data_IF_668447115973
#
_entry.id   IF_668447115973
#
_cell.length_a   1.000
_cell.length_b   1.000
_cell.length_c   1.000
_cell.angle_alpha   90.00
_cell.angle_beta   90.00
_cell.angle_gamma   90.00
#
_symmetry.space_group_name_H-M   'P 1'
#
loop_
_entity.id
_entity.type
_entity.pdbx_description
1 polymer ?
#
# COMPACT_ATOMS: atom_id res chain seq x y z
N UNK A 1 -19.34 6.64 2.77
CA UNK A 1 -20.32 6.41 1.87
C UNK A 1 -21.04 7.63 1.83
N UNK A 2 -22.00 8.51 2.86
CA UNK A 2 -22.49 9.64 2.57
C UNK A 2 -21.66 10.77 2.05
N UNK A 3 -20.16 10.74 2.39
CA UNK A 3 -19.29 11.21 1.53
C UNK A 3 -19.02 11.43 0.21
N UNK A 4 -18.59 9.89 0.08
CA UNK A 4 -18.99 9.80 -1.52
C UNK A 4 -20.41 10.20 -2.40
N UNK A 5 -21.48 9.70 -1.54
CA UNK A 5 -22.79 10.30 -2.20
C UNK A 5 -22.68 11.72 -2.48
N UNK A 6 -22.36 12.74 -1.32
CA UNK A 6 -22.33 13.88 -1.24
C UNK A 6 -21.46 14.57 -2.85
N UNK A 7 -20.31 14.24 -1.85
CA UNK A 7 -19.46 15.30 -3.37
C UNK A 7 -19.60 14.56 -4.64
N UNK A 8 -20.48 13.50 -5.06
CA UNK A 8 -20.23 12.96 -6.26
C UNK A 8 -21.69 13.63 -6.88
N UNK A 9 -22.23 13.60 -5.91
CA UNK A 9 -23.87 14.63 -6.42
C UNK A 9 -23.36 15.70 -6.84
N UNK A 10 -22.42 16.71 -5.95
CA UNK A 10 -21.81 18.24 -6.36
C UNK A 10 -20.97 18.36 -7.49
N UNK A 11 -19.88 17.04 -7.98
CA UNK A 11 -19.17 17.19 -8.90
C UNK A 11 -19.49 17.27 -10.16
N UNK A 12 -20.42 16.44 -10.01
CA UNK A 12 -20.62 16.00 -11.40
C UNK A 12 -21.74 16.89 -11.98
N UNK A 13 -22.30 17.51 -11.45
CA UNK A 13 -23.71 18.22 -11.55
C UNK A 13 -24.58 17.21 -12.68
N UNK A 14 -24.47 16.33 -12.72
CA UNK A 14 -25.20 14.88 -13.00
C UNK A 14 -25.37 14.18 -12.17
N UNK A 15 -26.70 14.00 -11.95
CA UNK A 15 -26.95 12.58 -11.39
C UNK A 15 -26.90 11.37 -12.47
N UNK A 16 -26.03 10.95 -11.75
CA UNK A 16 -24.51 9.62 -11.76
C UNK A 16 -25.70 8.45 -11.66
N UNK A 17 -26.68 8.25 -10.99
CA UNK A 17 -27.41 7.77 -10.60
C UNK A 17 -29.64 8.36 -10.69
N UNK A 18 -29.05 9.06 -11.26
CA UNK A 18 -30.06 10.05 -11.32
C UNK A 18 -29.90 10.77 -9.65
N UNK A 19 -29.39 11.72 -9.86
CA UNK A 19 -28.66 12.33 -8.16
C UNK A 19 -29.54 12.64 -7.00
N UNK A 20 -30.92 12.50 -7.98
CA UNK A 20 -32.28 12.84 -6.89
C UNK A 20 -32.53 11.17 -6.70
N UNK A 21 -32.47 10.31 -7.40
CA UNK A 21 -32.66 8.86 -6.96
C UNK A 21 -32.23 8.34 -5.90
N UNK A 22 -30.53 8.48 -5.99
CA UNK A 22 -29.91 8.31 -4.76
C UNK A 22 -29.81 8.70 -3.79
N UNK A 23 -30.04 10.37 -3.61
CA UNK A 23 -30.26 11.26 -2.62
C UNK A 23 -31.69 10.74 -2.36
N UNK A 24 -32.35 11.02 -2.57
CA UNK A 24 -34.05 10.64 -2.37
C UNK A 24 -34.64 9.13 -1.78
N UNK A 25 -33.14 8.29 -2.15
CA UNK A 25 -33.00 6.64 -1.50
C UNK A 25 -32.94 6.74 -0.12
N UNK A 26 -31.46 8.10 0.28
CA UNK A 26 -31.39 8.49 1.90
C UNK A 26 -32.28 9.22 2.56
N UNK A 27 -33.29 8.69 2.55
CA UNK A 27 -34.65 9.73 3.75
C UNK A 27 -33.81 9.24 5.29
N UNK A 28 -33.76 10.40 5.08
CA UNK A 28 -34.63 10.49 7.16
C UNK A 28 -35.67 9.90 7.53
N UNK A 29 -35.71 9.22 8.42
CA UNK A 29 -37.04 8.41 9.22
C UNK A 29 -37.98 9.62 9.47
N UNK A 30 -37.98 10.99 8.87
CA UNK A 30 -39.16 11.80 8.79
C UNK A 30 -39.75 11.83 7.46
N UNK A 31 -39.36 11.03 6.41
CA UNK A 31 -39.23 10.86 4.87
C UNK A 31 -38.70 12.33 3.91
N UNK A 32 -37.76 13.38 4.47
CA UNK A 32 -36.71 13.97 3.80
C UNK A 32 -35.57 13.60 3.31
N UNK A 33 -35.34 13.75 2.18
CA UNK A 33 -33.74 13.60 1.44
C UNK A 33 -32.73 14.28 2.05
N UNK A 34 -31.35 13.49 2.60
CA UNK A 34 -30.44 14.18 3.54
C UNK A 34 -30.19 15.14 2.59
N UNK A 35 -30.21 15.59 1.37
CA UNK A 35 -29.75 16.72 0.77
C UNK A 35 -30.39 17.82 0.54
N UNK A 36 -31.82 17.68 1.14
CA UNK A 36 -32.64 18.97 1.81
C UNK A 36 -32.75 19.12 3.52
N UNK A 37 -32.00 18.64 3.94
CA UNK A 37 -31.63 18.53 5.40
C UNK A 37 -30.40 19.24 5.39
N UNK A 38 -29.27 19.23 4.21
CA UNK A 38 -27.99 19.38 4.14
C UNK A 38 -28.32 21.28 4.04
N UNK A 39 -27.61 22.31 4.57
CA UNK A 39 -27.56 23.89 4.27
C UNK A 39 -26.39 23.81 3.83
N UNK A 40 -26.12 25.07 2.76
CA UNK A 40 -24.72 25.06 2.35
C UNK A 40 -23.66 25.44 3.14
N UNK A 41 -24.21 26.21 4.45
CA UNK A 41 -23.03 26.10 5.64
C UNK A 41 -22.57 25.14 6.50
N UNK A 42 -23.43 24.15 5.97
CA UNK A 42 -22.87 23.15 7.38
C UNK A 42 -21.46 22.38 6.48
N UNK A 43 -21.37 22.48 4.61
CA UNK A 43 -20.33 21.75 4.30
C UNK A 43 -18.81 23.19 4.57
N UNK A 44 -19.34 23.53 5.41
CA UNK A 44 -18.10 24.58 5.46
C UNK A 44 -17.48 24.51 7.06
N UNK A 45 -16.16 24.76 7.43
CA UNK A 45 -15.42 24.30 8.80
C UNK A 45 -15.06 25.73 9.08
N UNK A 46 -14.95 26.15 10.28
CA UNK A 46 -14.85 27.77 10.61
C UNK A 46 -13.84 28.47 10.20
N UNK A 47 -12.84 27.45 9.63
CA UNK A 47 -11.92 28.25 8.53
C UNK A 47 -12.46 28.33 6.74
N UNK A 48 -13.40 28.08 6.65
CA UNK A 48 -14.05 28.25 5.53
C UNK A 48 -13.75 27.09 4.27
N UNK A 49 -13.34 26.16 5.03
CA UNK A 49 -12.57 25.06 3.92
C UNK A 49 -14.12 23.97 3.79
N UNK A 50 -14.07 23.41 2.87
CA UNK A 50 -15.35 22.24 3.03
C UNK A 50 -14.97 20.69 3.38
N UNK A 51 -16.14 20.46 4.58
CA UNK A 51 -15.66 19.57 5.23
C UNK A 51 -17.25 18.94 5.48
N UNK A 52 -16.90 17.76 4.43
CA UNK A 52 -18.63 16.83 4.48
C UNK A 52 -18.85 15.84 6.02
N UNK A 53 -17.17 15.74 6.35
CA UNK A 53 -17.66 15.03 7.48
C UNK A 53 -18.33 15.90 8.86
N UNK A 54 -17.80 16.85 8.83
CA UNK A 54 -18.46 17.71 9.73
C UNK A 54 -19.78 17.85 9.36
N UNK A 55 -20.42 18.44 8.02
CA UNK A 55 -22.07 18.41 7.62
C UNK A 55 -22.58 17.27 7.72
N UNK A 56 -22.29 16.36 8.21
CA UNK A 56 -23.10 14.87 8.29
C UNK A 56 -22.76 14.47 9.75
N UNK A 57 -22.16 15.27 10.22
CA UNK A 57 -22.22 14.99 11.80
C UNK A 57 -23.52 16.01 12.19
N UNK A 58 -23.37 17.33 11.98
CA UNK A 58 -24.67 18.52 11.95
C UNK A 58 -26.02 17.66 11.71
N UNK A 59 -26.00 17.12 10.68
CA UNK A 59 -27.04 17.05 10.42
C UNK A 59 -27.45 15.71 11.45
N UNK A 60 -26.87 14.34 11.49
CA UNK A 60 -27.90 13.51 12.77
C UNK A 60 -27.51 14.35 13.76
N UNK A 61 -26.66 15.16 14.64
CA UNK A 61 -27.01 15.68 15.55
C UNK A 61 -28.07 16.77 15.48
N UNK A 62 -28.59 17.70 14.13
CA UNK A 62 -29.57 18.41 13.98
C UNK A 62 -31.20 17.38 14.09
N UNK A 63 -31.14 16.19 13.82
CA UNK A 63 -31.62 15.32 13.37
C UNK A 63 -32.15 14.40 14.60
N UNK A 64 -31.55 13.85 15.81
CA UNK A 64 -31.56 13.35 16.60
C UNK A 64 -31.87 14.34 18.17
N UNK A 65 -32.85 13.85 18.99
CA UNK A 65 -33.13 15.00 20.25
C UNK A 65 -32.42 14.16 22.04
N UNK A 66 -31.56 12.83 20.98
CA UNK A 66 -30.68 11.78 22.33
C UNK A 66 -29.61 12.65 22.29
N UNK A 67 -28.41 12.72 22.94
CA UNK A 67 -27.35 12.68 22.50
C UNK A 67 -26.61 11.39 21.48
N UNK A 68 -25.54 12.17 20.67
CA UNK A 68 -24.89 11.45 19.46
C UNK A 68 -23.76 11.12 19.30
N UNK A 69 -23.44 9.91 20.30
CA UNK A 69 -21.91 8.62 20.29
C UNK A 69 -21.49 8.37 19.23
N UNK A 70 -20.35 8.85 18.32
CA UNK A 70 -19.77 8.10 17.35
C UNK A 70 -19.27 6.89 18.02
N UNK A 71 -19.48 5.73 17.43
CA UNK A 71 -19.23 4.74 17.79
C UNK A 71 -17.87 4.03 17.58
N UNK A 72 -17.84 4.79 16.44
CA UNK A 72 -16.28 4.34 15.75
C UNK A 72 -15.99 5.28 14.51
N UNK A 73 -14.60 5.96 15.03
CA UNK A 73 -13.86 6.89 13.80
C UNK A 73 -12.72 6.65 13.91
N UNK A 74 -12.01 6.67 12.65
CA UNK A 74 -10.86 6.34 12.10
C UNK A 74 -10.06 6.32 10.71
N UNK A 75 -8.74 6.30 10.41
CA UNK A 75 -8.62 5.98 9.28
C UNK A 75 -7.35 4.94 9.33
N UNK A 76 -6.98 3.56 8.41
CA UNK A 76 -5.58 3.01 8.90
C UNK A 76 -3.81 3.68 8.11
N UNK A 77 -3.06 3.68 8.44
CA UNK A 77 -2.01 3.25 8.15
C UNK A 77 -1.57 2.52 7.34
N UNK A 78 -0.15 2.47 7.20
CA UNK A 78 -0.09 1.14 6.09
C UNK A 78 0.57 1.83 4.58
N UNK A 79 0.92 0.96 3.58
CA UNK A 79 1.50 1.21 2.39
C UNK A 79 0.09 0.92 1.80
N UNK A 80 -0.44 -0.11 1.65
CA UNK A 80 -1.47 0.05 0.83
C UNK A 80 -2.66 0.73 0.76
N UNK A 81 -4.21 0.62 -0.21
CA UNK A 81 -4.73 1.51 -0.09
C UNK A 81 -5.92 0.74 -0.85
N UNK A 82 -6.97 1.14 0.13
CA UNK A 82 -8.24 0.10 -0.37
C UNK A 82 -9.64 1.35 -0.57
N UNK A 83 -9.63 3.04 -0.49
CA UNK A 83 -10.13 3.76 -0.50
C UNK A 83 -9.36 5.27 -0.64
N UNK A 84 -9.85 6.03 -1.72
CA UNK A 84 -9.24 7.13 -1.81
C UNK A 84 -10.24 8.68 -1.78
N UNK A 85 -9.90 9.10 -0.62
CA UNK A 85 -10.79 10.35 -0.24
C UNK A 85 -9.73 11.38 -1.08
N UNK A 86 -10.58 11.91 -1.87
CA UNK A 86 -10.13 12.97 -3.02
C UNK A 86 -9.99 14.92 -2.42
N UNK A 87 -10.66 14.18 -1.43
CA UNK A 87 -11.03 16.09 -0.77
C UNK A 87 -10.61 15.98 0.43
N UNK A 88 -9.98 15.45 1.14
CA UNK A 88 -9.71 15.29 2.68
C UNK A 88 -8.42 14.65 2.84
N UNK A 89 -8.04 13.56 1.76
CA UNK A 89 -6.55 13.59 2.15
C UNK A 89 -6.83 11.86 3.03
N UNK A 90 -8.14 11.81 4.20
CA UNK A 90 -8.12 10.59 4.53
C UNK A 90 -8.52 9.58 4.14
N UNK A 91 -7.49 9.19 3.69
CA UNK A 91 -7.91 8.00 2.76
C UNK A 91 -7.89 6.26 3.43
N UNK A 92 -8.63 5.05 3.02
CA UNK A 92 -8.64 3.78 3.57
C UNK A 92 -6.82 3.36 3.45
N UNK A 93 -5.64 3.54 3.72
CA UNK A 93 -4.89 3.35 3.90
C UNK A 93 -3.82 4.49 2.94
N UNK A 94 -2.31 3.96 2.97
CA UNK A 94 -1.28 5.17 2.65
C UNK A 94 -1.36 6.41 3.56
N UNK A 95 -1.15 5.94 4.40
CA UNK A 95 -1.24 7.55 5.40
C UNK A 95 0.02 6.96 6.47
N UNK A 96 1.20 7.39 6.44
CA UNK A 96 1.74 7.56 7.80
C UNK A 96 0.89 7.51 9.40
N UNK A 97 1.92 7.40 10.27
CA UNK A 97 1.36 7.28 11.58
C UNK A 97 1.13 8.87 12.19
N UNK A 98 2.23 9.85 11.50
CA UNK A 98 2.22 11.27 11.68
C UNK A 98 0.49 11.44 10.86
N UNK A 99 0.11 11.36 9.65
CA UNK A 99 -0.75 11.66 8.71
C UNK A 99 -2.24 10.83 9.80
N UNK A 100 -2.41 9.60 10.07
CA UNK A 100 -3.57 9.16 11.29
C UNK A 100 -3.69 10.11 12.14
N UNK A 101 -2.54 10.37 12.88
CA UNK A 101 -2.47 11.30 13.90
C UNK A 101 -3.12 12.17 13.88
N UNK A 102 -3.37 12.94 12.57
CA UNK A 102 -3.81 14.30 12.45
C UNK A 102 -5.28 14.10 11.81
N UNK A 103 -5.37 13.18 11.29
CA UNK A 103 -6.45 12.78 10.50
C UNK A 103 -7.61 12.33 11.76
N UNK A 104 -7.17 12.06 12.78
CA UNK A 104 -8.22 11.46 13.65
C UNK A 104 -8.04 12.82 14.57
N UNK A 105 -7.04 13.36 14.60
CA UNK A 105 -7.57 14.74 15.70
C UNK A 105 -8.29 15.78 14.86
N UNK A 106 -8.63 16.12 13.57
CA UNK A 106 -9.54 16.55 13.02
C UNK A 106 -10.78 15.95 12.68
N UNK A 107 -11.19 14.54 13.22
CA UNK A 107 -12.17 13.81 13.15
C UNK A 107 -12.60 14.24 14.38
N UNK A 108 -11.71 13.91 15.70
CA UNK A 108 -12.32 14.54 16.89
C UNK A 108 -13.20 16.02 17.33
N UNK A 109 -12.23 16.90 16.42
CA UNK A 109 -12.92 18.13 16.53
C UNK A 109 -13.81 18.01 15.88
N UNK A 110 -13.86 17.86 14.36
CA UNK A 110 -15.67 17.44 14.10
C UNK A 110 -16.45 17.03 14.72
N UNK A 111 -16.52 15.68 15.67
CA UNK A 111 -17.67 15.51 16.08
C UNK A 111 -17.64 16.46 17.27
N UNK A 112 -16.60 16.65 17.99
CA UNK A 112 -17.19 18.04 19.22
C UNK A 112 -17.79 19.02 18.90
N UNK A 113 -17.34 19.59 17.51
CA UNK A 113 -17.79 21.15 16.68
C UNK A 113 -19.27 20.74 16.43
N UNK A 114 -19.72 19.51 16.09
CA UNK A 114 -20.85 19.55 15.74
C UNK A 114 -22.27 19.24 16.72
N UNK A 115 -21.36 19.35 18.48
CA UNK A 115 -22.36 18.82 18.93
C UNK A 115 -22.69 17.51 19.45
N UNK A 116 -22.06 16.71 18.96
CA UNK A 116 -21.74 15.03 19.35
C UNK A 116 -21.18 14.77 20.65
N UNK A 117 -22.12 14.33 21.58
CA UNK A 117 -21.08 13.72 22.76
C UNK A 117 -20.03 13.16 23.20
N UNK A 118 -19.58 12.60 21.75
CA UNK A 118 -18.30 11.95 21.88
C UNK A 118 -18.22 10.86 21.03
N UNK A 119 -17.15 10.40 20.93
CA UNK A 119 -16.59 9.13 20.28
C UNK A 119 -15.37 8.19 20.35
N UNK A 120 -15.57 6.92 19.57
CA UNK A 120 -14.76 5.92 20.13
C UNK A 120 -13.61 6.03 19.17
N UNK A 121 -12.41 6.21 19.16
CA UNK A 121 -11.45 5.82 18.47
C UNK A 121 -11.20 4.53 18.02
N UNK A 122 -11.51 4.36 16.73
CA UNK A 122 -11.33 2.82 16.00
C UNK A 122 -9.82 2.85 15.54
N UNK A 123 -8.74 2.39 16.18
CA UNK A 123 -9.01 1.18 17.39
C UNK A 123 -7.96 1.30 18.05
N UNK A 124 -8.03 0.57 19.03
CA UNK A 124 -6.60 0.51 20.30
C UNK A 124 -5.54 0.01 19.39
N UNK A 125 -5.48 -1.08 19.21
CA UNK A 125 -4.46 -2.27 18.51
C UNK A 125 -4.39 -2.71 16.81
N UNK A 126 -3.75 -2.64 16.08
CA UNK A 126 -3.66 -3.35 14.99
C UNK A 126 -3.93 -4.68 14.80
N UNK A 127 -4.84 -4.84 13.99
CA UNK A 127 -6.02 -6.21 13.80
C UNK A 127 -5.32 -7.49 12.92
N UNK A 128 -4.45 -8.11 13.14
CA UNK A 128 -4.00 -8.72 12.25
C UNK A 128 -4.75 -9.54 11.29
N UNK A 129 -5.55 -10.28 11.92
CA UNK A 129 -6.92 -11.03 11.13
C UNK A 129 -7.40 -10.11 10.47
N UNK A 130 -7.44 -8.99 10.18
CA UNK A 130 -8.37 -7.95 9.15
C UNK A 130 -8.13 -8.61 7.38
N UNK A 131 -8.79 -8.06 6.81
CA UNK A 131 -8.81 -8.38 5.46
C UNK A 131 -9.24 -7.38 4.59
N UNK A 132 -8.31 -7.10 3.41
CA UNK A 132 -8.94 -5.73 2.77
C UNK A 132 -9.03 -6.83 1.53
N UNK A 133 -10.85 -5.89 0.88
CA UNK A 133 -11.06 -5.92 -0.27
C UNK A 133 -10.34 -6.42 -1.75
N UNK A 134 -9.03 -5.68 -1.72
CA UNK A 134 -8.50 -5.72 -2.75
C UNK A 134 -7.34 -6.38 -2.58
N UNK A 135 -6.81 -6.89 -1.75
CA UNK A 135 -5.72 -7.97 -1.38
C UNK A 135 -5.93 -9.38 -1.00
N UNK A 136 -7.44 -9.55 -0.55
CA UNK A 136 -7.53 -10.82 0.77
C UNK A 136 -7.02 -12.04 -0.40
N UNK A 137 -7.29 -11.34 -2.10
CA UNK A 137 -6.55 -12.94 -2.85
C UNK A 137 -5.64 -13.19 -3.08
N UNK A 138 -4.77 -12.32 -2.47
CA UNK A 138 -3.45 -12.50 -2.70
C UNK A 138 -2.42 -12.77 -1.71
N UNK A 139 -3.21 -13.46 -0.44
CA UNK A 139 -2.59 -13.73 0.59
C UNK A 139 -2.98 -14.67 0.62
N UNK A 140 -2.54 -15.78 1.56
CA UNK A 140 -2.63 -16.47 2.74
C UNK A 140 -3.62 -16.10 3.84
N UNK A 141 -4.52 -16.14 3.85
CA UNK A 141 -5.35 -15.94 4.77
C UNK A 141 -5.18 -16.24 6.21
N UNK A 142 -4.95 -17.91 6.43
CA UNK A 142 -4.50 -18.51 7.43
C UNK A 142 -3.14 -18.17 8.19
N UNK A 143 -2.39 -17.35 7.49
CA UNK A 143 -0.85 -17.41 7.54
C UNK A 143 -0.49 -15.84 7.95
N UNK A 144 -1.83 -14.91 7.99
CA UNK A 144 -1.08 -13.75 8.34
C UNK A 144 -0.86 -13.50 10.05
N UNK A 145 -1.01 -14.24 10.66
CA UNK A 145 -0.28 -14.26 12.09
C UNK A 145 1.15 -13.71 11.90
N UNK A 146 1.83 -14.60 10.93
CA UNK A 146 3.30 -14.85 11.27
C UNK A 146 4.18 -14.00 10.07
N UNK A 147 3.26 -12.96 9.24
CA UNK A 147 4.26 -11.59 8.65
C UNK A 147 3.21 -10.25 8.92
N UNK A 148 3.93 -9.78 8.27
CA UNK A 148 3.30 -8.20 7.96
C UNK A 148 3.05 -8.11 6.45
N UNK A 149 1.38 -8.18 6.02
CA UNK A 149 1.09 -7.81 5.02
C UNK A 149 1.03 -5.72 5.49
N UNK A 150 1.88 -5.46 4.45
CA UNK A 150 1.66 -3.66 4.43
C UNK A 150 0.67 -3.76 3.53
N UNK A 151 0.72 -4.51 2.34
CA UNK A 151 -0.57 -3.86 1.51
C UNK A 151 -2.22 -4.29 1.87
N UNK A 152 -2.40 -4.75 3.36
CA UNK A 152 -3.57 -5.09 3.79
C UNK A 152 -3.81 -3.65 4.95
N UNK A 153 -4.56 -2.52 4.20
CA UNK A 153 -4.59 -1.39 5.19
C UNK A 153 -5.80 -1.94 6.14
N UNK A 154 -6.91 -2.60 6.50
CA UNK A 154 -7.77 -2.92 7.51
C UNK A 154 -6.95 -3.28 8.62
N UNK A 155 -5.94 -3.96 8.83
CA UNK A 155 -4.54 -4.36 10.04
C UNK A 155 -4.57 -2.97 10.56
N UNK A 156 -4.37 -2.24 9.76
CA UNK A 156 -3.73 -0.68 10.83
C UNK A 156 -4.32 0.34 11.01
N UNK A 157 -5.58 -0.05 11.65
CA UNK A 157 -6.34 1.36 12.55
C UNK A 157 -5.58 1.60 13.71
N UNK A 158 -4.67 0.44 14.47
CA UNK A 158 -4.44 0.64 15.88
C UNK A 158 -3.73 1.59 16.00
N UNK A 159 -3.54 2.35 17.45
CA UNK A 159 -3.02 3.30 17.96
C UNK A 159 -1.65 2.84 18.54
N UNK A 160 -1.41 1.18 18.75
CA UNK A 160 -1.04 0.61 19.39
C UNK A 160 -0.79 -0.40 17.90
N UNK A 161 0.60 -0.63 17.43
CA UNK A 161 0.88 -1.67 16.78
C UNK A 161 1.04 -2.90 17.27
N UNK A 162 1.11 -4.17 16.22
CA UNK A 162 1.21 -5.41 16.83
C UNK A 162 1.62 -6.28 15.09
N UNK A 163 3.65 -6.00 15.75
CA UNK A 163 4.12 -5.98 14.43
C UNK A 163 5.03 -7.29 14.76
N UNK A 164 4.99 -8.52 13.94
CA UNK A 164 5.22 -9.76 13.85
C UNK A 164 7.05 -9.53 13.64
N UNK A 165 7.57 -10.86 14.79
CA UNK A 165 8.96 -10.85 14.81
C UNK A 165 9.42 -10.40 15.86
N UNK A 166 10.95 -10.20 16.24
CA UNK A 166 11.37 -9.28 17.23
C UNK A 166 10.98 -7.63 17.44
N UNK A 167 11.71 -7.42 18.28
CA UNK A 167 11.18 -5.67 18.65
C UNK A 167 12.25 -5.02 18.53
N UNK A 168 13.60 -5.32 18.08
CA UNK A 168 14.72 -4.77 17.17
C UNK A 168 14.40 -5.96 15.68
N UNK A 169 14.14 -4.80 14.88
CA UNK A 169 14.38 -4.76 13.34
C UNK A 169 16.18 -5.79 13.14
N UNK A 170 15.93 -6.39 12.33
CA UNK A 170 17.53 -6.87 11.68
C UNK A 170 18.12 -5.76 10.68
N UNK A 171 17.27 -4.33 10.34
CA UNK A 171 17.50 -3.61 9.72
C UNK A 171 16.70 -2.08 9.81
N UNK A 172 17.55 -1.08 9.94
CA UNK A 172 16.41 -0.09 9.84
C UNK A 172 17.01 0.92 8.72
N UNK A 173 15.80 1.40 8.29
CA UNK A 173 16.45 2.07 6.91
C UNK A 173 16.22 3.67 7.37
N UNK A 174 17.19 4.17 7.20
CA UNK A 174 17.78 5.52 8.39
C UNK A 174 18.77 5.85 7.58
N UNK A 175 20.15 5.27 6.59
CA UNK A 175 21.02 5.52 6.42
C UNK A 175 22.16 5.57 7.29
N UNK A 176 22.02 4.47 8.17
CA UNK A 176 23.27 4.32 9.36
C UNK A 176 23.66 2.87 8.99
N UNK A 177 24.54 2.63 8.51
CA UNK A 177 24.68 1.54 7.51
C UNK A 177 25.90 0.43 8.45
N UNK A 178 25.81 0.88 9.52
CA UNK A 178 26.78 -0.15 10.68
C UNK A 178 26.10 -1.00 10.96
N UNK A 179 24.47 -1.52 10.58
CA UNK A 179 23.90 -2.57 10.83
C UNK A 179 24.03 -3.70 10.07
N UNK A 180 24.92 -3.50 8.78
CA UNK A 180 25.18 -4.01 7.72
C UNK A 180 26.79 -4.74 7.82
N UNK A 181 26.92 -6.17 7.37
CA UNK A 181 27.80 -6.92 7.59
C UNK A 181 28.35 -7.75 5.90
N UNK A 182 29.93 -7.98 6.55
CA UNK A 182 30.12 -8.85 5.20
C UNK A 182 29.44 -9.96 4.91
N UNK A 183 28.62 -10.34 5.79
CA UNK A 183 27.82 -11.83 5.82
C UNK A 183 26.36 -11.61 5.38
N UNK A 184 25.79 -10.67 5.01
CA UNK A 184 24.62 -10.06 4.05
C UNK A 184 25.26 -9.53 2.58
N UNK A 185 26.28 -10.01 2.13
CA UNK A 185 26.77 -9.73 0.73
C UNK A 185 26.42 -10.22 -0.18
N UNK A 186 25.47 -10.15 -1.15
CA UNK A 186 25.55 -11.07 -2.48
C UNK A 186 26.50 -11.22 -3.26
N UNK A 187 26.24 -10.27 -3.87
CA UNK A 187 27.67 -9.30 -4.48
C UNK A 187 28.60 -8.51 -4.50
N UNK A 188 29.82 -8.00 -5.05
CA UNK A 188 30.51 -7.33 -4.57
C UNK A 188 32.24 -7.34 -6.07
N UNK A 189 31.65 -6.62 -6.92
CA UNK A 189 33.05 -6.39 -8.03
C UNK A 189 33.78 -5.02 -7.77
N UNK A 190 33.61 -4.34 -6.67
CA UNK A 190 34.37 -3.28 -6.16
C UNK A 190 33.71 -1.79 -6.64
N UNK A 191 32.93 -1.89 -8.00
CA UNK A 191 32.62 -0.91 -8.13
C UNK A 191 30.39 -0.65 -8.00
N UNK A 192 30.22 -2.06 -7.78
CA UNK A 192 29.14 -1.60 -6.99
C UNK A 192 28.94 -3.41 -6.19
N UNK A 193 28.05 -3.06 -5.31
CA UNK A 193 27.87 -3.85 -3.91
C UNK A 193 26.25 -4.36 -4.20
N UNK A 194 25.78 -5.61 -3.45
CA UNK A 194 24.42 -5.37 -2.71
C UNK A 194 24.39 -6.67 -1.96
N UNK A 195 23.90 -6.10 -1.00
CA UNK A 195 23.35 -7.22 0.43
C UNK A 195 22.09 -7.10 1.00
N UNK A 196 21.51 -8.14 1.50
CA UNK A 196 20.42 -8.59 1.62
C UNK A 196 20.28 -9.15 2.86
N UNK A 197 18.97 -8.58 4.13
CA UNK A 197 18.42 -8.71 5.10
C UNK A 197 17.22 -9.04 4.69
N UNK A 198 16.75 -9.64 5.67
CA UNK A 198 15.06 -10.07 5.90
C UNK A 198 14.51 -10.58 7.21
N UNK A 199 12.89 -10.29 7.38
CA UNK A 199 12.67 -10.70 8.54
C UNK A 199 10.97 -10.77 7.94
N UNK A 200 10.16 -10.96 9.58
CA UNK A 200 8.75 -11.37 9.37
C UNK A 200 8.01 -9.52 8.73
N UNK A 201 8.45 -8.36 8.21
CA UNK A 201 8.23 -7.72 7.91
C UNK A 201 8.88 -7.41 6.35
N UNK A 202 9.88 -7.17 6.51
CA UNK A 202 10.43 -7.22 4.94
C UNK A 202 11.72 -7.22 4.80
N UNK A 203 11.98 -7.64 3.40
CA UNK A 203 13.17 -8.00 2.84
C UNK A 203 13.91 -6.44 2.53
N UNK A 204 14.97 -6.16 3.23
CA UNK A 204 16.18 -5.33 3.38
C UNK A 204 17.23 -5.77 1.90
N UNK A 205 17.22 -4.17 0.77
CA UNK A 205 18.71 -4.32 0.58
C UNK A 205 19.11 -3.15 0.81
N UNK A 206 20.63 -3.52 0.84
CA UNK A 206 21.60 -2.34 0.51
C UNK A 206 22.56 -2.58 -0.34
N UNK A 207 22.17 -1.50 -1.52
CA UNK A 207 23.15 -1.37 -2.86
C UNK A 207 23.97 -0.43 -2.84
N UNK A 208 25.01 -0.40 -3.48
CA UNK A 208 26.04 0.17 -3.63
C UNK A 208 26.68 0.58 -5.07
N UNK A 209 26.93 1.90 -5.82
CA UNK A 209 27.51 1.83 -7.23
C UNK A 209 28.10 3.32 -6.92
N UNK A 210 29.27 3.43 -7.19
CA UNK A 210 30.17 4.35 -7.23
C UNK A 210 29.75 5.74 -8.56
N UNK A 211 29.90 6.39 -7.41
CA UNK A 211 29.29 7.50 -7.96
C UNK A 211 27.75 7.47 -8.55
N UNK A 212 27.26 7.00 -7.50
CA UNK A 212 25.84 6.87 -7.93
C UNK A 212 25.59 8.72 -6.77
N UNK A 213 26.09 9.12 -6.02
CA UNK A 213 26.19 10.41 -5.12
C UNK A 213 24.67 11.03 -4.83
N UNK A 214 23.66 10.16 -4.24
CA UNK A 214 22.54 10.27 -3.52
C UNK A 214 21.13 10.61 -4.71
N UNK A 215 21.70 9.64 -5.23
CA UNK A 215 20.70 9.39 -6.43
C UNK A 215 20.24 10.26 -8.11
N UNK A 216 21.75 10.90 -8.02
CA UNK A 216 22.66 11.79 -9.00
C UNK A 216 22.34 10.95 -10.48
N UNK A 217 22.63 9.89 -10.13
CA UNK A 217 22.97 8.41 -11.13
C UNK A 217 21.19 7.20 -10.67
N UNK A 218 20.99 6.97 -12.18
CA UNK A 218 19.86 5.45 -11.79
C UNK A 218 20.94 4.08 -11.53
N UNK A 219 19.72 3.29 -10.87
CA UNK A 219 20.49 2.14 -10.06
C UNK A 219 19.12 0.92 -10.08
N UNK A 220 19.62 -0.07 -10.75
CA UNK A 220 18.70 -1.00 -11.51
C UNK A 220 19.03 -2.25 -10.59
N UNK A 221 17.97 -3.23 -9.39
CA UNK A 221 18.03 -4.55 -9.18
C UNK A 221 16.90 -5.40 -9.76
N UNK A 222 17.33 -5.93 -11.02
CA UNK A 222 16.39 -7.21 -11.07
C UNK A 222 16.35 -8.12 -10.13
N UNK A 223 15.45 -8.51 -10.01
CA UNK A 223 14.61 -9.99 -9.08
C UNK A 223 14.12 -10.82 -9.59
N UNK A 224 14.90 -12.27 -9.76
CA UNK A 224 13.98 -13.33 -10.10
C UNK A 224 13.41 -14.01 -8.65
N UNK A 225 12.49 -14.60 -8.64
CA UNK A 225 11.22 -15.35 -7.66
C UNK A 225 11.01 -16.87 -7.92
N UNK A 226 10.41 -16.71 -9.52
CA UNK A 226 9.79 -17.74 -10.37
C UNK A 226 10.30 -18.83 -11.05
N UNK A 227 10.36 -19.92 -11.11
CA UNK A 227 10.97 -20.42 -12.52
C UNK A 227 9.97 -20.86 -13.33
N UNK A 228 9.01 -19.92 -13.37
CA UNK A 228 7.89 -20.42 -14.33
C UNK A 228 7.82 -18.97 -15.42
N UNK A 229 7.79 -17.71 -14.75
CA UNK A 229 7.87 -16.42 -15.51
C UNK A 229 9.26 -15.80 -15.31
N UNK A 230 8.87 -14.15 -15.81
CA UNK A 230 9.73 -13.51 -15.94
C UNK A 230 10.76 -13.11 -17.70
N UNK A 231 11.74 -12.35 -17.45
CA UNK A 231 12.06 -11.87 -19.17
C UNK A 231 13.68 -11.80 -18.48
N UNK A 232 14.25 -11.96 -19.82
CA UNK A 232 16.22 -11.42 -19.51
C UNK A 232 16.14 -10.18 -20.25
N UNK A 233 14.66 -9.84 -20.81
CA UNK A 233 14.97 -8.56 -21.10
C UNK A 233 13.91 -7.59 -20.62
N UNK A 234 14.19 -6.27 -19.81
CA UNK A 234 13.02 -5.42 -19.66
C UNK A 234 13.47 -4.15 -20.60
N UNK A 235 12.43 -4.83 -21.39
CA UNK A 235 12.42 -3.32 -22.35
C UNK A 235 12.22 -1.07 -21.87
N UNK A 236 11.39 -1.52 -20.76
CA UNK A 236 11.34 -0.15 -20.01
C UNK A 236 12.75 0.82 -19.86
N UNK A 237 13.43 -0.18 -19.62
CA UNK A 237 14.76 0.51 -19.39
C UNK A 237 15.70 0.36 -20.21
N UNK A 238 15.58 -1.27 -20.94
CA UNK A 238 16.77 -1.41 -22.20
C UNK A 238 17.82 -2.12 -21.33
N UNK A 239 17.39 -2.90 -20.23
CA UNK A 239 17.76 -3.91 -19.13
C UNK A 239 17.79 -5.13 -20.05
N UNK A 240 19.29 -6.09 -19.95
CA UNK A 240 19.29 -7.20 -20.23
C UNK A 240 20.05 -8.40 -19.21
N UNK A 241 19.49 -9.19 -18.83
CA UNK A 241 19.91 -10.27 -17.23
C UNK A 241 20.23 -11.59 -18.32
N UNK A 242 21.08 -12.05 -17.37
CA UNK A 242 21.72 -13.72 -18.15
C UNK A 242 20.67 -14.53 -17.36
N UNK A 243 19.41 -14.15 -16.45
CA UNK A 243 18.45 -14.98 -16.10
C UNK A 243 16.95 -14.58 -16.16
N UNK A 244 16.11 -14.83 -16.55
CA UNK A 244 14.59 -14.36 -17.09
C UNK A 244 14.24 -13.93 -15.54
N UNK A 245 14.49 -12.20 -15.11
CA UNK A 245 13.78 -11.72 -14.04
C UNK A 245 12.24 -11.69 -13.69
N UNK A 246 11.40 -11.57 -13.07
CA UNK A 246 10.34 -10.96 -12.87
C UNK A 246 9.97 -9.63 -12.15
N UNK A 247 10.82 -9.21 -11.49
CA UNK A 247 10.38 -7.77 -11.17
C UNK A 247 11.92 -6.55 -11.45
N UNK A 248 11.81 -5.75 -11.83
CA UNK A 248 13.27 -5.06 -11.63
C UNK A 248 12.54 -3.47 -10.70
N UNK A 249 13.26 -3.49 -9.98
CA UNK A 249 13.54 -2.26 -9.22
C UNK A 249 14.34 -1.63 -9.59
N UNK A 250 13.53 -0.24 -9.90
CA UNK A 250 14.69 1.04 -10.26
C UNK A 250 14.47 2.40 -9.52
N UNK A 251 15.91 2.83 -8.99
CA UNK A 251 16.31 3.77 -7.96
C UNK A 251 16.51 4.93 -9.32
N UNK A 252 15.82 6.01 -9.25
CA UNK A 252 15.52 6.99 -10.11
C UNK A 252 15.67 8.06 -9.61
N UNK A 253 15.81 8.98 -8.20
CA UNK A 253 15.97 9.89 -7.36
C UNK A 253 15.09 9.68 -6.42
N UNK A 254 14.16 10.77 -5.86
CA UNK A 254 13.72 10.54 -4.96
C UNK A 254 12.51 10.44 -5.59
N UNK A 255 11.44 10.89 -5.87
CA UNK A 255 10.43 10.77 -6.50
C UNK A 255 10.17 9.85 -7.44
N UNK A 256 11.03 9.20 -8.10
CA UNK A 256 10.50 8.26 -9.52
C UNK A 256 10.90 7.18 -8.92
N UNK A 257 11.61 6.31 -8.23
CA UNK A 257 11.93 5.10 -7.92
C UNK A 257 10.89 4.17 -7.46
N UNK A 258 10.67 2.79 -7.93
CA UNK A 258 9.71 2.32 -8.10
C UNK A 258 10.33 0.78 -8.34
N UNK A 259 9.29 -0.30 -7.67
CA UNK A 259 9.47 -1.70 -8.52
C UNK A 259 8.10 -1.88 -9.24
N UNK A 260 8.45 -2.51 -10.36
CA UNK A 260 7.77 -3.04 -11.41
C UNK A 260 7.81 -4.31 -11.67
N UNK A 261 6.83 -5.10 -11.94
CA UNK A 261 6.64 -6.57 -12.34
C UNK A 261 6.44 -7.10 -13.68
N UNK A 262 7.14 -8.26 -14.03
CA UNK A 262 6.93 -8.76 -15.49
C UNK A 262 5.23 -9.07 -15.63
N UNK A 263 4.91 -8.26 -16.97
CA UNK A 263 3.53 -8.46 -17.40
C UNK A 263 2.50 -9.12 -17.07
N UNK A 264 2.93 -10.61 -16.87
CA UNK A 264 2.42 -11.93 -16.86
C UNK A 264 2.55 -12.31 -15.50
N UNK A 265 3.40 -11.74 -14.88
CA UNK A 265 3.38 -12.11 -13.25
C UNK A 265 2.60 -10.78 -12.60
N UNK A 266 1.97 -9.79 -12.84
CA UNK A 266 1.41 -8.98 -12.25
C UNK A 266 0.05 -9.79 -11.74
N UNK A 267 0.30 -10.07 -10.61
CA UNK A 267 -1.12 -11.05 -9.93
C UNK A 267 -2.78 -10.15 -9.50
N UNK A 268 -1.95 -9.39 -8.96
CA UNK A 268 -3.30 -8.31 -8.94
C UNK A 268 -3.89 -7.98 -10.13
N UNK A 269 -3.34 -7.23 -10.82
CA UNK A 269 -3.84 -7.07 -12.08
C UNK A 269 -4.49 -8.10 -12.81
N UNK A 270 -3.93 -9.13 -12.53
CA UNK A 270 -4.72 -10.41 -13.47
C UNK A 270 -5.98 -10.48 -12.70
N UNK A 271 -5.96 -10.59 -11.22
CA UNK A 271 -7.19 -10.78 -10.76
C UNK A 271 -8.82 -9.74 -10.82
N UNK A 272 -8.17 -8.60 -11.33
CA UNK A 272 -8.81 -7.58 -11.48
C UNK A 272 -8.82 -7.19 -12.96
N UNK A 273 -8.83 -7.85 -14.00
CA UNK A 273 -8.32 -7.20 -15.38
C UNK A 273 -9.56 -7.36 -15.98
N UNK A 274 -10.65 -7.90 -15.95
CA UNK A 274 -11.67 -7.63 -16.15
C UNK A 274 -12.66 -6.35 -15.98
N UNK A 275 -12.19 -6.24 -14.58
CA UNK A 275 -12.53 -5.00 -13.84
C UNK A 275 -11.76 -3.22 -14.35
N UNK A 276 -11.30 -4.06 -14.90
CA UNK A 276 -10.08 -2.30 -15.56
C UNK A 276 -10.17 -2.41 -16.70
N UNK A 277 -10.26 -3.02 -17.65
CA UNK A 277 -10.50 -3.00 -19.13
C UNK A 277 -11.58 -4.21 -19.81
N UNK A 278 -11.73 -3.32 -20.90
CA UNK A 278 -13.41 -4.18 -21.62
C UNK A 278 -12.65 -5.12 -22.43
N UNK A 279 -11.61 -5.63 -22.57
CA UNK A 279 -11.04 -6.75 -22.96
C UNK A 279 -10.78 -8.17 -22.06
N UNK A 280 -10.94 -9.41 -22.58
CA UNK A 280 -10.86 -10.80 -21.54
C UNK A 280 -9.29 -11.29 -21.72
N UNK A 281 -8.73 -10.66 -20.51
CA UNK A 281 -7.12 -11.04 -20.67
C UNK A 281 -7.24 -12.80 -20.54
N UNK A 282 -8.26 -12.88 -19.87
CA UNK A 282 -8.26 -14.55 -20.23
C UNK A 282 -8.15 -15.51 -21.00
N UNK A 283 -8.47 -14.65 -22.25
CA UNK A 283 -8.41 -15.35 -24.04
C UNK A 283 -7.00 -14.85 -24.52
N UNK A 284 -6.48 -14.08 -23.93
CA UNK A 284 -5.04 -13.57 -24.67
C UNK A 284 -3.98 -13.09 -23.87
N UNK A 285 -3.74 -14.25 -22.90
CA UNK A 285 -2.80 -13.77 -21.47
C UNK A 285 -1.47 -13.37 -22.53
N UNK A 286 -1.08 -12.59 -21.24
CA UNK A 286 0.55 -12.37 -21.96
C UNK A 286 1.68 -13.20 -22.09
N UNK A 287 2.79 -13.20 -23.14
CA UNK A 287 3.73 -13.76 -23.25
C UNK A 287 4.39 -14.63 -21.88
N UNK A 288 4.75 -15.74 -21.76
CA UNK A 288 5.42 -16.42 -20.14
C UNK A 288 6.58 -15.61 -19.55
N UNK A 289 7.78 -15.19 -20.90
CA UNK A 289 8.63 -14.35 -21.45
C UNK A 289 7.92 -13.23 -21.67
N UNK A 290 7.08 -12.33 -21.89
CA UNK A 290 7.24 -10.72 -22.40
C UNK A 290 8.33 -9.61 -21.72
N UNK A 291 8.74 -8.76 -22.24
CA UNK A 291 10.20 -8.03 -21.73
C UNK A 291 9.35 -6.98 -21.11
N UNK A 292 7.94 -6.91 -21.40
CA UNK A 292 7.06 -5.55 -20.78
C UNK A 292 6.91 -6.04 -19.25
N UNK A 293 7.43 -5.04 -18.36
CA UNK A 293 7.00 -4.70 -17.18
C UNK A 293 6.17 -3.55 -16.77
N UNK A 294 5.46 -3.60 -15.57
CA UNK A 294 4.08 -2.99 -15.32
C UNK A 294 4.30 -2.18 -14.10
N UNK A 295 3.29 -1.39 -13.73
CA UNK A 295 3.46 -0.66 -12.29
C UNK A 295 2.59 -1.73 -11.74
N UNK A 296 3.21 -1.83 -10.15
CA UNK A 296 2.21 -2.83 -9.43
C UNK A 296 1.06 -1.93 -8.50
N UNK A 297 0.21 -2.84 -9.16
CA UNK A 297 -1.48 -1.45 -8.98
C UNK A 297 -2.10 -2.19 -7.88
N UNK A 298 -2.97 -1.35 -6.94
CA UNK A 298 -3.63 -1.89 -6.35
C UNK A 298 -5.40 -1.32 -6.58
N UNK A 299 -6.41 -2.00 -6.79
CA UNK A 299 -7.62 -1.49 -7.54
C UNK A 299 -8.23 -1.02 -6.20
N UNK A 300 -8.67 0.25 -6.43
CA UNK A 300 -9.53 1.18 -5.49
C UNK A 300 -10.78 1.11 -5.86
N UNK A 301 -11.17 1.55 -7.22
CA UNK A 301 -12.56 0.79 -6.90
C UNK A 301 -12.70 0.42 -8.85
N UNK A 302 -13.87 -0.63 -8.72
CA UNK A 302 -13.92 -1.59 -10.09
C UNK A 302 -14.84 -0.64 -10.87
N UNK A 303 -15.13 -0.93 -11.78
CA UNK A 303 -16.41 -0.52 -12.86
C UNK A 303 -17.78 -0.71 -12.15
N UNK A 304 -18.34 0.33 -12.02
CA UNK A 304 -19.77 -0.03 -11.33
C UNK A 304 -20.75 -0.53 -12.39
N UNK A 305 -22.01 -1.10 -12.73
CA UNK A 305 -23.23 -0.77 -13.46
C UNK A 305 -24.46 0.59 -12.73
N UNK A 306 -24.65 0.99 -13.29
CA UNK A 306 -25.69 2.11 -12.61
C UNK A 306 -27.07 1.23 -12.94
N UNK A 307 -28.37 2.06 -12.09
CA UNK A 307 -29.57 1.44 -11.81
C UNK A 307 -30.08 1.84 -13.70
N UNK A 308 -29.46 2.17 -14.08
CA UNK A 308 -29.92 2.88 -15.72
C UNK A 308 -29.72 2.07 -16.53
N UNK A 309 -28.56 1.16 -16.58
CA UNK A 309 -28.25 0.26 -17.56
C UNK A 309 -27.01 0.61 -17.94
N UNK A 310 -26.61 1.74 -17.63
CA UNK A 310 -25.11 2.43 -18.32
C UNK A 310 -24.07 2.40 -17.20
N UNK A 311 -22.92 2.07 -17.49
CA UNK A 311 -21.85 1.76 -16.66
C UNK A 311 -21.50 3.21 -16.85
N UNK A 312 -20.95 3.59 -14.88
CA UNK A 312 -20.68 4.43 -14.66
C UNK A 312 -19.06 4.53 -13.94
N UNK A 313 -18.24 5.29 -14.27
CA UNK A 313 -17.20 4.74 -13.60
C UNK A 313 -16.23 4.01 -14.28
N UNK A 314 -14.86 4.72 -14.92
CA UNK A 314 -13.86 3.23 -14.90
C UNK A 314 -13.28 3.00 -13.85
N UNK A 315 -12.51 2.08 -13.48
CA UNK A 315 -11.80 1.25 -12.33
C UNK A 315 -10.88 2.72 -11.74
N UNK A 316 -10.80 2.65 -10.66
CA UNK A 316 -9.54 3.96 -10.08
C UNK A 316 -8.53 2.31 -9.53
N UNK A 317 -7.15 2.78 -9.72
CA UNK A 317 -6.21 2.02 -9.40
C UNK A 317 -5.18 3.05 -8.70
N UNK A 318 -4.21 2.91 -7.60
CA UNK A 318 -2.83 2.81 -7.24
C UNK A 318 -1.70 2.16 -6.97
N UNK A 319 -0.78 2.85 -8.21
CA UNK A 319 0.55 2.09 -7.63
C UNK A 319 1.16 2.20 -6.59
N UNK A 320 0.92 0.67 -5.87
CA UNK A 320 1.77 0.67 -4.66
C UNK A 320 3.13 0.05 -4.83
N UNK A 321 3.81 0.36 -5.98
CA UNK A 321 4.79 -0.16 -6.09
C UNK A 321 5.94 0.38 -6.36
N UNK A 322 5.11 2.19 -6.18
CA UNK A 322 5.81 3.39 -6.29
C UNK A 322 7.01 3.83 -4.70
N UNK A 323 7.84 3.73 -4.71
CA UNK A 323 8.74 3.90 -3.57
C UNK A 323 8.79 5.44 -3.02
N UNK A 324 8.79 5.62 -1.48
CA UNK A 324 8.82 6.60 -1.15
C UNK A 324 10.48 6.78 0.20
N UNK A 325 10.62 7.80 -0.22
CA UNK A 325 11.62 8.53 0.22
C UNK A 325 11.53 8.77 1.70
N UNK A 326 12.44 8.32 2.58
CA UNK A 326 12.49 9.00 3.69
C UNK A 326 13.29 8.23 5.04
N UNK A 327 12.82 8.87 6.05
CA UNK A 327 13.85 7.84 7.09
C UNK A 327 12.81 6.68 8.26
N UNK A 328 13.12 5.62 8.05
CA UNK A 328 11.67 4.59 8.35
C UNK A 328 12.12 4.22 9.99
N UNK A 329 12.89 4.38 10.52
CA UNK A 329 13.55 4.28 11.78
C UNK A 329 12.23 5.13 13.08
N UNK A 330 11.64 4.26 13.79
CA UNK A 330 10.57 4.56 14.84
C UNK A 330 11.78 5.62 15.58
N UNK A 331 12.86 5.49 16.15
CA UNK A 331 13.58 6.28 17.06
C UNK A 331 13.80 7.46 16.45
N UNK A 332 13.79 8.12 14.92
CA UNK A 332 14.16 8.84 14.73
C UNK A 332 12.86 9.87 14.59
N UNK A 333 13.97 11.28 14.78
CA UNK A 333 12.88 12.34 14.36
C UNK A 333 12.30 12.74 13.31
N UNK A 334 12.55 12.25 12.29
CA UNK A 334 13.00 12.35 11.10
C UNK A 334 11.53 10.68 10.29
N UNK A 335 10.95 10.41 11.43
CA UNK A 335 10.61 9.43 10.94
C UNK A 335 9.24 9.63 10.35
N UNK A 336 9.51 8.31 8.97
CA UNK A 336 8.31 8.59 8.41
C UNK A 336 7.73 6.88 8.40
N UNK A 337 6.75 6.31 8.82
CA UNK A 337 6.29 4.90 8.20
C UNK A 337 6.18 4.24 7.30
N UNK A 338 5.83 5.44 6.46
CA UNK A 338 5.61 5.01 4.78
C UNK A 338 6.75 4.94 4.21
N UNK A 339 7.94 5.49 4.21
CA UNK A 339 9.58 5.23 4.01
C UNK A 339 10.04 3.87 3.77
N UNK A 340 10.17 3.69 2.34
CA UNK A 340 10.70 2.76 2.02
C UNK A 340 12.32 2.59 1.46
N UNK A 341 13.08 3.80 1.56
CA UNK A 341 14.46 3.69 1.26
C UNK A 341 15.28 5.50 1.35
N UNK A 342 16.45 5.13 1.81
CA UNK A 342 17.09 6.34 1.76
C UNK A 342 18.66 6.63 1.47
N UNK A 343 19.13 7.57 1.43
CA UNK A 343 20.36 7.54 0.17
C UNK A 343 21.51 7.92 1.30
N UNK A 344 22.78 7.28 1.39
CA UNK A 344 23.68 7.47 2.13
C UNK A 344 25.13 7.37 1.45
N UNK A 345 25.38 8.63 0.15
CA UNK A 345 26.61 8.52 -0.50
C UNK A 345 25.96 7.85 -1.69
N UNK A 346 27.01 7.06 -1.89
CA UNK A 346 26.92 5.97 -2.87
C UNK A 346 25.87 4.97 -2.64
N UNK A 347 25.42 4.92 -1.46
CA UNK A 347 24.35 3.96 -1.21
C UNK A 347 23.54 4.02 -1.20
N UNK A 348 22.24 3.41 -1.05
CA UNK A 348 20.87 3.16 -1.00
C UNK A 348 20.55 2.13 -0.27
N UNK A 349 19.61 2.39 0.72
CA UNK A 349 19.04 1.45 1.37
C UNK A 349 18.02 1.38 1.72
N UNK A 350 17.30 0.16 1.72
CA UNK A 350 15.78 -0.08 1.01
C UNK A 350 15.02 -1.19 2.15
N UNK A 351 13.73 -0.99 2.13
CA UNK A 351 12.83 -2.14 2.35
C UNK A 351 12.02 -2.47 1.17
N UNK A 352 11.35 -3.74 1.11
CA UNK A 352 10.21 -3.84 0.33
C UNK A 352 9.23 -4.86 1.20
N UNK A 353 7.49 -4.37 1.30
CA UNK A 353 7.40 -5.38 2.02
C UNK A 353 7.02 -6.61 1.18
N UNK A 354 6.70 -7.94 1.50
CA UNK A 354 7.11 -9.11 1.07
C UNK A 354 5.90 -9.47 -0.14
N UNK A 355 4.30 -8.95 0.00
CA UNK A 355 3.51 -9.08 -0.75
C UNK A 355 3.69 -7.95 -1.94
N UNK A 356 4.65 -7.00 -2.38
CA UNK A 356 5.25 -6.69 -3.79
C UNK A 356 5.88 -7.50 -4.32
N UNK A 357 6.66 -8.25 -3.67
CA UNK A 357 7.17 -9.76 -4.41
C UNK A 357 6.58 -10.69 -4.43
N UNK A 358 5.23 -11.03 -4.98
CA UNK A 358 4.17 -11.91 -5.09
C UNK A 358 4.32 -13.03 -4.13
N UNK A 359 4.63 -12.30 -2.50
CA UNK A 359 4.84 -13.79 -1.17
C UNK A 359 3.66 -13.86 -1.07
N UNK A 360 2.69 -15.09 -0.83
CA UNK A 360 1.43 -14.73 -0.61
C UNK A 360 1.46 -15.78 1.09
N UNK A 361 2.36 -15.77 1.21
CA UNK A 361 2.94 -16.40 3.05
C UNK A 361 4.58 -16.36 2.80
N UNK A 362 5.18 -15.49 3.28
CA UNK A 362 6.17 -15.50 3.08
C UNK A 362 7.02 -16.43 4.62
N UNK A 363 6.63 -16.68 5.67
CA UNK A 363 6.69 -17.94 6.82
C UNK A 363 7.43 -18.61 6.40
N UNK A 364 6.88 -19.33 4.69
CA UNK A 364 6.93 -20.90 4.27
C UNK A 364 7.72 -20.45 3.18
N UNK A 365 7.74 -19.32 2.58
CA UNK A 365 8.43 -18.48 1.71
C UNK A 365 7.44 -19.17 0.09
N UNK A 366 6.28 -18.95 0.16
CA UNK A 366 5.47 -19.13 -0.50
C UNK A 366 4.83 -18.16 -1.12
N UNK A 367 5.30 -18.05 -2.53
CA UNK A 367 5.07 -17.47 -3.58
C UNK A 367 3.40 -17.62 -4.51
N UNK A 368 2.93 -16.38 -5.29
CA UNK A 368 2.13 -16.52 -6.04
C UNK A 368 2.78 -17.53 -7.28
N UNK A 369 2.10 -18.68 -7.75
CA UNK A 369 2.56 -19.34 -9.27
C UNK A 369 1.85 -18.43 -10.30
N UNK A 370 2.00 -19.29 -11.16
CA UNK A 370 1.85 -18.39 -12.45
C UNK A 370 0.13 -18.30 -13.02
N UNK A 371 -0.36 -17.03 -12.89
CA UNK A 371 -2.13 -16.87 -12.67
C UNK A 371 -2.63 -17.06 -13.71
N UNK A 372 -2.08 -17.26 -14.87
CA UNK A 372 -2.74 -17.74 -16.16
C UNK A 372 -2.37 -19.78 -16.37
N UNK A 373 -1.79 -20.32 -15.86
CA UNK A 373 -1.31 -21.00 -15.95
C UNK A 373 -2.26 -22.36 -15.32
N UNK A 374 -2.46 -23.32 -15.63
CA UNK A 374 -3.67 -24.57 -14.58
C UNK A 374 -5.22 -24.01 -13.95
N UNK A 375 -5.67 -23.26 -15.52
CA UNK A 375 -7.67 -22.49 -15.17
C UNK A 375 -7.50 -21.38 -14.62
N UNK A 376 -6.09 -20.68 -14.64
CA UNK A 376 -6.48 -19.27 -14.19
C UNK A 376 -6.99 -19.08 -13.04
N UNK A 377 -6.38 -20.05 -11.97
CA UNK A 377 -6.20 -19.72 -10.15
C UNK A 377 -5.48 -19.65 -9.40
N UNK A 378 -6.09 -19.17 -8.20
CA UNK A 378 -4.64 -18.86 -7.15
C UNK A 378 -3.80 -20.14 -6.68
N UNK A 379 -2.71 -20.01 -6.91
CA UNK A 379 -2.13 -21.01 -7.04
C UNK A 379 -0.69 -20.71 -6.26
N UNK A 380 0.15 -21.44 -5.45
CA UNK A 380 1.37 -21.05 -5.04
C UNK A 380 2.49 -22.38 -5.12
N UNK A 381 3.67 -21.99 -4.88
CA UNK A 381 4.63 -22.57 -5.20
C UNK A 381 5.45 -22.18 -3.97
N UNK A 382 6.45 -22.97 -3.45
CA UNK A 382 7.79 -22.51 -2.04
C UNK A 382 8.54 -22.68 -2.99
N UNK A 383 9.60 -21.47 -2.54
CA UNK A 383 10.82 -21.49 -3.00
C UNK A 383 11.66 -21.22 -1.89
N UNK A 384 13.35 -21.57 -2.05
CA UNK A 384 14.07 -21.55 -0.88
C UNK A 384 15.45 -20.31 -1.64
N UNK A 385 15.43 -20.21 -2.80
CA UNK A 385 16.52 -19.11 -3.45
C UNK A 385 15.79 -18.03 -3.94
N UNK A 386 15.70 -16.77 -3.97
CA UNK A 386 15.59 -15.84 -5.16
C UNK A 386 16.73 -15.18 -5.83
N UNK A 387 16.82 -14.35 -6.67
CA UNK A 387 18.29 -13.94 -7.38
C UNK A 387 17.95 -12.90 -7.77
N UNK A 388 19.53 -11.82 -7.42
CA UNK A 388 19.26 -10.62 -7.26
C UNK A 388 20.36 -9.86 -8.23
N UNK A 389 20.24 -8.79 -8.85
CA UNK A 389 21.72 -8.07 -9.63
C UNK A 389 21.35 -7.26 -9.76
N UNK A 390 22.86 -6.06 -9.80
CA UNK A 390 22.85 -4.53 -9.74
C UNK A 390 22.94 -3.71 -10.94
N UNK A 391 22.75 -3.13 -11.37
CA UNK A 391 23.25 -2.19 -12.89
C UNK A 391 22.67 -0.52 -12.83
N UNK A 392 23.27 -0.02 -13.11
CA UNK A 392 23.09 1.68 -13.63
C UNK A 392 22.61 1.33 -14.87
N UNK A 393 22.79 0.44 -16.16
CA UNK A 393 21.77 0.59 -17.10
C UNK A 393 22.99 0.65 -18.19
N UNK A 394 24.20 0.98 -17.94
CA UNK A 394 25.12 1.70 -18.69
C UNK A 394 25.87 0.61 -19.93
N UNK A 395 25.79 -0.77 -19.22
CA UNK A 395 26.60 -1.93 -19.44
C UNK A 395 25.92 -2.68 -20.91
N UNK A 396 26.86 -2.62 -21.90
CA UNK A 396 26.40 -3.48 -22.80
C UNK A 396 25.87 -4.76 -23.00
N UNK A 397 26.29 -4.98 -21.70
CA UNK A 397 25.91 -6.93 -21.13
C UNK A 397 25.08 -7.11 -20.70
N UNK A 398 24.95 -8.60 -19.77
CA UNK A 398 23.70 -8.91 -19.66
C UNK A 398 24.08 -8.59 -18.21
N UNK A 399 23.35 -8.11 -17.40
CA UNK A 399 23.39 -7.86 -15.82
C UNK A 399 23.13 -9.39 -15.08
N UNK A 400 24.35 -9.86 -14.27
CA UNK A 400 24.33 -11.34 -13.28
C UNK A 400 23.57 -11.15 -12.69
N UNK A 401 22.53 -12.11 -12.32
CA UNK A 401 21.81 -12.00 -10.82
C UNK A 401 22.49 -13.48 -10.53
N UNK A 402 22.38 -12.95 -9.14
CA UNK A 402 23.50 -13.78 -7.92
C UNK A 402 22.06 -14.39 -6.74
N UNK A 403 22.48 -15.79 -6.45
CA UNK A 403 21.64 -16.43 -5.71
C UNK A 403 21.19 -15.94 -3.88
N UNK A 404 20.43 -15.59 -3.62
CA UNK A 404 19.97 -15.13 -1.95
C UNK A 404 19.25 -16.87 -1.62
N UNK A 405 19.84 -17.35 -0.88
CA UNK A 405 18.79 -17.83 0.28
C UNK A 405 17.85 -17.69 1.10
N UNK A 406 17.10 -18.21 0.91
CA UNK A 406 15.77 -17.81 2.08
C UNK A 406 15.19 -19.42 2.78
N UNK A 407 15.19 -19.20 4.13
CA UNK A 407 14.81 -19.77 5.29
C UNK A 407 13.45 -19.36 5.42
N UNK A 408 12.47 -20.19 6.05
CA UNK A 408 11.67 -20.12 5.99
C UNK A 408 11.60 -20.37 7.93
N UNK A 409 10.67 -18.94 8.68
CA UNK A 409 10.50 -19.63 10.14
C UNK A 409 9.00 -20.01 10.45
N UNK A 410 8.43 -20.84 9.80
CA UNK A 410 7.28 -21.91 9.79
C UNK A 410 6.24 -21.54 10.71
N UNK A 411 5.99 -21.84 11.50
CA UNK A 411 4.87 -21.48 12.75
C UNK A 411 5.68 -20.91 14.11
N UNK A 412 6.60 -20.12 13.83
CA UNK A 412 7.10 -19.50 15.00
C UNK A 412 6.60 -18.07 14.75
N UNK A 413 5.92 -18.11 16.07
CA UNK A 413 5.17 -16.55 16.52
C UNK A 413 5.65 -15.61 17.48
N UNK A 414 6.50 -14.87 17.23
CA UNK A 414 7.12 -13.85 18.00
C UNK A 414 6.36 -12.57 17.78
N UNK A 415 5.86 -11.22 18.50
CA UNK A 415 5.56 -9.93 18.11
C UNK A 415 5.68 -9.27 19.29
N UNK A 416 5.93 -7.59 19.05
CA UNK A 416 5.89 -6.96 19.38
C UNK A 416 4.94 -5.78 20.07
N UNK A 417 4.74 -4.70 19.94
CA UNK A 417 3.52 -3.75 20.37
C UNK A 417 4.59 -2.28 20.62
N UNK A 418 4.36 -1.52 20.01
CA UNK A 418 4.47 -0.18 19.83
C UNK A 418 3.92 0.66 19.79
N UNK A 419 3.54 2.02 20.77
CA UNK A 419 2.40 3.40 20.67
C UNK A 419 3.10 3.60 19.27
N UNK A 420 1.94 4.05 18.46
CA UNK A 420 1.96 4.74 17.13
C UNK A 420 2.45 6.70 17.16
N UNK A 421 2.99 6.93 16.51
CA UNK A 421 3.10 8.45 16.53
C UNK A 421 1.29 9.02 16.55
N UNK A 422 0.76 8.49 16.24
CA UNK A 422 -0.86 8.85 16.45
C UNK A 422 -1.68 9.15 17.78
N UNK A 423 -1.25 7.88 18.49
CA UNK A 423 -1.33 7.81 19.58
C UNK A 423 -0.75 8.94 20.61
N UNK A 424 0.23 9.88 19.95
CA UNK A 424 0.53 10.82 20.92
C UNK A 424 -0.02 11.98 20.50
N UNK A 425 -0.62 12.59 19.13
CA UNK A 425 -1.69 13.21 18.99
C UNK A 425 -2.83 13.16 19.38
N UNK A 426 -3.57 11.75 19.70
CA UNK A 426 -4.56 11.66 20.10
C UNK A 426 -4.64 12.07 21.68
N UNK A 427 -3.65 11.29 22.91
CA UNK A 427 -3.27 11.72 23.74
C UNK A 427 -2.99 13.21 23.87
N UNK A 428 -2.91 14.48 23.28
CA UNK A 428 -2.61 15.58 23.04
C UNK A 428 -4.14 16.68 23.78
N UNK A 429 -4.90 15.49 23.04
CA UNK A 429 -6.27 16.08 22.49
C UNK A 429 -7.24 16.00 23.67
N UNK A 430 -6.92 15.06 24.35
CA UNK A 430 -7.59 14.41 25.72
C UNK A 430 -7.35 14.70 26.60
N UNK A 431 -5.96 16.10 26.90
CA UNK A 431 -5.25 16.45 28.38
C UNK A 431 -6.41 17.70 28.34
#
# INVERSE_FOLDING_TARGET
YLNYILNRAEMDNKPVWDGKAVVSRVETGAGTPISELLRQEDFYDGAGAVNTYLAYLRVLRRHHTMPVVISEFGVSTGRGMAQRDQNTGRNQGHMSEQEQGQALAECWEDIMTSGCAGGCVFTWQDEWFKRTWNTMHAVNLQRTPYWSDYQTNEQYFGLLSFDPGEEESVCYVDGDLSEWTEEDKLLDTGERALSMKYDERYIYLLAYQEGFANGEKRMFIPIDTTPKTGSTYCENYGLRFDRAADFVLAIDGRENSRLVVQERYEVLRAMFYHETHDDDAYLDPPDADTPLFKPIELMLQTATPLLTGNWQASSEVYETGRLLYGNANPSSPDFNSLADFIFAGDYVELKLPWQLLNFADPSRMSIHDDYYDDNYGVEYITIDTMYLGLTDGEDEGRTALCPAALESWGNRVAYHERLKASYDAMRRLWR
#
